data_IF_724253847198
#
_entry.id   IF_724253847198
#
_cell.length_a   1.000
_cell.length_b   1.000
_cell.length_c   1.000
_cell.angle_alpha   90.00
_cell.angle_beta   90.00
_cell.angle_gamma   90.00
#
_symmetry.space_group_name_H-M   'P 1'
#
loop_
_entity.id
_entity.type
_entity.pdbx_description
1 polymer ?
#
# COMPACT_ATOMS: atom_id res chain seq x y z
N UNK A 1 -40.77 -13.45 4.09
CA UNK A 1 -39.53 -13.93 4.06
C UNK A 1 -38.38 -12.44 4.54
N UNK A 2 -38.42 -12.23 5.12
CA UNK A 2 -37.52 -11.12 5.95
C UNK A 2 -36.09 -11.01 5.93
N UNK A 3 -35.51 -11.81 5.18
CA UNK A 3 -33.75 -11.95 4.69
C UNK A 3 -33.44 -11.38 3.40
N UNK A 4 -34.21 -10.60 2.77
CA UNK A 4 -33.61 -9.87 1.58
C UNK A 4 -33.96 -8.58 1.42
N UNK A 5 -34.14 -7.65 2.94
CA UNK A 5 -34.35 -6.53 2.99
C UNK A 5 -33.02 -5.57 3.35
N UNK A 6 -32.25 -6.42 4.16
CA UNK A 6 -31.15 -5.98 4.89
C UNK A 6 -29.77 -5.71 4.23
N UNK A 7 -29.63 -6.18 3.29
CA UNK A 7 -28.35 -5.99 2.65
C UNK A 7 -27.40 -4.61 2.62
N UNK A 8 -27.45 -3.71 3.66
CA UNK A 8 -27.02 -2.76 3.95
C UNK A 8 -25.30 -2.61 3.87
N UNK A 9 -24.46 -1.63 3.14
CA UNK A 9 -23.11 -1.56 3.18
C UNK A 9 -22.68 -1.53 4.51
N UNK A 10 -22.23 -2.08 5.58
CA UNK A 10 -22.36 -1.83 6.93
C UNK A 10 -20.20 -2.05 6.65
N UNK A 11 -19.18 -1.16 6.26
CA UNK A 11 -18.50 -1.17 6.87
C UNK A 11 -17.73 -1.73 8.24
N UNK A 12 -17.33 -2.50 8.83
CA UNK A 12 -17.18 -3.28 9.65
C UNK A 12 -16.86 -1.99 10.96
N UNK A 13 -16.91 -1.73 11.74
CA UNK A 13 -16.58 -0.57 12.93
C UNK A 13 -14.59 -0.74 12.92
N UNK A 14 -14.06 -1.85 13.13
CA UNK A 14 -12.51 -2.31 13.25
C UNK A 14 -12.03 -1.70 12.14
N UNK A 15 -12.56 -1.60 10.83
CA UNK A 15 -12.11 -1.02 9.73
C UNK A 15 -12.37 0.19 9.40
N UNK A 16 -13.26 1.12 9.88
CA UNK A 16 -13.47 2.42 10.52
C UNK A 16 -12.46 2.98 11.07
N UNK A 17 -12.33 2.63 12.25
CA UNK A 17 -11.30 3.02 13.31
C UNK A 17 -9.70 2.60 12.66
N UNK A 18 -9.62 1.99 11.87
CA UNK A 18 -8.20 1.60 11.28
C UNK A 18 -7.95 2.66 10.42
N UNK A 19 -8.98 3.07 9.63
CA UNK A 19 -8.86 4.32 8.87
C UNK A 19 -8.79 5.58 9.31
N UNK A 20 -9.25 5.98 10.61
CA UNK A 20 -9.42 6.91 11.13
C UNK A 20 -7.74 7.35 11.26
N UNK A 21 -7.23 6.07 12.21
CA UNK A 21 -5.63 5.97 12.67
C UNK A 21 -4.77 6.12 11.89
N UNK A 22 -5.06 5.86 10.56
CA UNK A 22 -3.89 5.50 9.21
C UNK A 22 -4.02 7.42 9.04
N UNK A 23 -5.13 8.04 8.82
CA UNK A 23 -5.40 9.18 8.17
C UNK A 23 -4.22 10.25 8.76
N UNK A 24 -4.07 10.35 10.49
CA UNK A 24 -3.75 10.89 10.93
C UNK A 24 -2.03 10.95 10.91
N UNK A 25 -1.40 9.44 10.24
CA UNK A 25 0.08 9.34 10.18
C UNK A 25 0.19 9.38 8.33
N UNK A 26 -0.59 9.47 7.75
CA UNK A 26 -0.19 9.37 6.22
C UNK A 26 0.22 10.56 5.77
N UNK A 27 1.61 10.31 4.82
CA UNK A 27 2.27 11.57 4.78
C UNK A 27 2.42 13.06 5.13
N UNK A 28 2.43 12.57 6.71
CA UNK A 28 2.12 13.87 8.21
C UNK A 28 2.84 15.33 7.19
N UNK A 29 3.78 14.87 6.87
CA UNK A 29 5.19 16.15 6.66
C UNK A 29 4.80 16.81 5.72
N UNK A 30 4.05 16.45 4.77
CA UNK A 30 3.09 17.22 3.55
C UNK A 30 1.84 18.18 4.08
N UNK A 31 1.19 17.93 4.89
CA UNK A 31 0.10 18.52 5.75
C UNK A 31 -1.26 18.46 4.96
N UNK A 32 -0.99 17.87 3.47
CA UNK A 32 -1.98 17.65 2.89
C UNK A 32 -3.31 17.30 3.41
N UNK A 33 -2.97 16.21 4.37
CA UNK A 33 -4.13 15.10 5.51
C UNK A 33 -4.00 14.80 6.50
N UNK A 34 -3.78 16.50 7.06
CA UNK A 34 -4.05 16.77 8.78
C UNK A 34 -5.25 16.69 8.87
N UNK A 35 -5.61 16.54 9.84
CA UNK A 35 -7.30 16.62 9.92
C UNK A 35 -7.93 18.22 10.39
N UNK A 36 -6.23 18.81 10.65
CA UNK A 36 -6.67 20.31 10.99
C UNK A 36 -6.32 20.96 9.70
N UNK A 37 -7.30 21.17 8.85
CA UNK A 37 -7.16 22.19 7.82
C UNK A 37 -6.40 21.79 6.49
N UNK A 38 -6.47 20.31 6.65
CA UNK A 38 -5.51 19.51 5.36
C UNK A 38 -6.98 19.49 4.39
N UNK A 39 -6.08 20.05 3.25
CA UNK A 39 -7.28 20.42 1.52
C UNK A 39 -8.07 18.86 1.58
N UNK A 40 -6.95 18.02 1.74
CA UNK A 40 -7.53 16.27 1.15
C UNK A 40 -7.81 15.53 2.58
N UNK A 41 -7.86 15.95 3.64
CA UNK A 41 -7.99 14.71 4.77
C UNK A 41 -9.42 13.89 4.57
N UNK A 42 -10.35 15.22 4.49
CA UNK A 42 -11.79 14.28 3.85
C UNK A 42 -11.87 13.34 2.62
N UNK A 43 -11.13 13.88 1.39
CA UNK A 43 -11.20 12.95 0.59
C UNK A 43 -10.36 11.99 0.49
N UNK A 44 -9.74 11.53 1.17
CA UNK A 44 -8.83 10.36 1.56
C UNK A 44 -9.54 9.31 2.72
N UNK A 45 -10.31 10.16 3.90
CA UNK A 45 -10.96 9.51 4.19
C UNK A 45 -12.43 9.07 3.77
N UNK A 46 -12.79 9.72 2.72
CA UNK A 46 -14.00 9.23 1.92
C UNK A 46 -13.71 8.22 0.93
N UNK A 47 -12.51 8.11 0.28
CA UNK A 47 -11.68 7.44 -0.65
C UNK A 47 -11.56 6.11 -0.10
N UNK A 48 -10.86 5.84 0.88
CA UNK A 48 -10.82 4.78 1.65
C UNK A 48 -11.75 4.05 2.75
N UNK A 49 -12.88 4.69 2.93
CA UNK A 49 -13.64 3.84 3.16
C UNK A 49 -14.73 3.96 1.74
N UNK A 50 -14.77 4.25 0.97
CA UNK A 50 -15.71 4.00 -0.33
C UNK A 50 -14.85 2.82 -1.30
N UNK A 51 -13.67 2.66 -1.02
CA UNK A 51 -12.89 0.95 -1.34
C UNK A 51 -13.08 0.15 -0.37
N UNK A 52 -13.27 0.51 0.92
CA UNK A 52 -13.54 -0.53 1.77
C UNK A 52 -14.66 -0.94 2.17
N UNK A 53 -15.75 -0.18 1.64
CA UNK A 53 -17.70 -0.69 1.18
C UNK A 53 -17.46 -1.63 0.00
N UNK A 54 -16.71 -1.22 -1.25
CA UNK A 54 -16.68 -1.67 -2.55
C UNK A 54 -15.80 -3.35 -2.52
N UNK A 55 -15.15 -3.58 -1.68
CA UNK A 55 -14.20 -4.67 -1.43
C UNK A 55 -14.29 -5.16 0.31
N UNK A 56 -15.93 -5.17 1.13
CA UNK A 56 -15.66 -5.60 2.40
C UNK A 56 -15.26 -7.15 2.72
N UNK A 57 -14.46 -7.59 2.02
CA UNK A 57 -14.04 -9.21 2.55
C UNK A 57 -12.16 -8.82 2.81
N UNK A 58 -12.12 -7.45 2.03
CA UNK A 58 -10.59 -6.92 2.29
C UNK A 58 -10.39 -6.08 3.13
N UNK A 59 -11.88 -5.12 3.25
CA UNK A 59 -11.79 -3.72 4.23
C UNK A 59 -10.67 -2.68 3.66
N UNK A 60 -9.97 -2.45 5.02
CA UNK A 60 -9.12 -1.54 5.13
C UNK A 60 -7.93 -2.44 5.98
N UNK A 61 -6.73 -2.56 4.84
CA UNK A 61 -5.40 -2.81 5.83
C UNK A 61 -4.58 -1.85 5.90
N UNK A 62 -3.85 -1.74 7.77
CA UNK A 62 -2.87 -0.57 7.62
C UNK A 62 -1.81 -0.49 6.61
N UNK A 63 -2.04 0.91 5.97
CA UNK A 63 -0.25 1.26 5.04
C UNK A 63 -1.51 1.89 3.62
N UNK A 64 -2.45 0.70 3.53
CA UNK A 64 -2.87 1.26 2.58
C UNK A 64 -3.67 2.94 2.07
N UNK A 65 -3.58 3.15 2.98
CA UNK A 65 -4.01 5.27 3.00
C UNK A 65 -2.39 5.76 1.92
N UNK A 66 -1.51 4.62 2.29
CA UNK A 66 -0.29 5.52 1.18
C UNK A 66 -0.22 5.86 -0.21
N UNK A 67 -0.77 4.90 -0.38
CA UNK A 67 -0.99 4.77 -2.33
C UNK A 67 -2.12 5.40 -2.47
N UNK A 68 -3.45 5.42 -1.33
CA UNK A 68 -4.99 6.54 -1.93
C UNK A 68 -4.14 7.65 -1.61
N UNK A 69 -3.39 8.15 -0.95
CA UNK A 69 -2.56 9.50 -0.88
C UNK A 69 -2.38 10.18 -2.09
N UNK A 70 -1.03 9.27 -2.32
CA UNK A 70 -0.36 9.56 -3.40
C UNK A 70 -1.07 9.99 -4.71
N UNK A 71 -2.59 8.73 -4.82
CA UNK A 71 -3.44 9.35 -5.97
C UNK A 71 -4.32 10.66 -5.94
N UNK A 72 -4.59 10.66 -4.66
CA UNK A 72 -5.63 11.67 -4.35
C UNK A 72 -4.73 13.03 -4.65
N UNK A 73 -3.24 12.97 -4.69
CA UNK A 73 -2.54 14.37 -5.26
C UNK A 73 -2.14 14.96 -6.59
N UNK A 74 -2.52 13.82 -7.41
CA UNK A 74 -2.34 13.59 -8.73
C UNK A 74 -3.85 13.49 -9.82
N UNK A 75 -4.74 13.43 -9.12
CA UNK A 75 -6.07 13.02 -9.70
C UNK A 75 -7.18 13.66 -9.05
N UNK A 76 -8.15 13.18 -9.33
CA UNK A 76 -9.70 14.12 -8.82
C UNK A 76 -10.17 12.33 -7.88
N UNK A 77 -10.60 12.59 -7.02
CA UNK A 77 -11.33 11.48 -5.92
C UNK A 77 -11.86 10.64 -6.95
N UNK A 78 -12.49 10.79 -7.41
CA UNK A 78 -13.70 9.85 -8.05
C UNK A 78 -12.42 8.44 -9.24
N UNK A 79 -11.58 9.57 -9.86
CA UNK A 79 -10.22 8.56 -10.39
C UNK A 79 -9.41 7.98 -9.94
N UNK A 80 -9.03 8.49 -8.90
CA UNK A 80 -8.40 7.91 -7.57
C UNK A 80 -8.97 6.39 -7.17
N UNK A 81 -10.15 6.66 -7.02
CA UNK A 81 -10.99 5.66 -6.43
C UNK A 81 -10.66 4.55 -7.25
N UNK A 82 -10.90 4.78 -8.73
CA UNK A 82 -10.83 3.46 -9.63
C UNK A 82 -9.51 2.91 -9.87
N UNK A 83 -8.31 3.82 -9.93
CA UNK A 83 -6.73 3.37 -9.97
C UNK A 83 -6.86 2.67 -8.56
N UNK A 84 -6.88 3.23 -7.44
CA UNK A 84 -6.90 2.37 -6.50
C UNK A 84 -7.45 0.79 -6.38
N UNK A 85 -8.57 0.92 -6.52
CA UNK A 85 -9.69 -0.36 -6.68
C UNK A 85 -8.55 -1.55 -7.72
N UNK A 86 -8.65 -1.16 -8.78
CA UNK A 86 -7.72 -1.63 -9.90
C UNK A 86 -6.18 -1.79 -9.59
N UNK A 87 -5.13 -0.98 -8.67
CA UNK A 87 -4.15 -1.30 -8.42
C UNK A 87 -3.97 -2.37 -7.56
N UNK A 88 -5.04 -2.48 -6.56
CA UNK A 88 -5.15 -3.14 -5.23
C UNK A 88 -5.56 -4.72 -5.52
N UNK A 89 -6.27 -4.44 -6.47
CA UNK A 89 -7.09 -5.99 -6.87
C UNK A 89 -5.65 -6.64 -8.00
N UNK A 90 -4.34 -6.13 -8.61
CA UNK A 90 -4.07 -6.35 -9.15
C UNK A 90 -2.17 -5.96 -8.35
N UNK A 91 -1.59 -6.89 -9.24
CA UNK A 91 0.29 -6.79 -9.06
C UNK A 91 0.37 -7.84 -8.09
N UNK A 92 1.12 -6.84 -6.81
CA UNK A 92 1.88 -7.77 -6.01
C UNK A 92 0.80 -7.89 -4.65
N UNK A 93 -0.40 -6.74 -4.93
CA UNK A 93 -0.81 -6.31 -3.75
C UNK A 93 -2.27 -7.01 -3.36
N UNK A 94 -2.60 -8.55 -3.47
CA UNK A 94 -3.47 -9.34 -3.63
C UNK A 94 -3.10 -10.33 -2.59
N UNK A 95 -1.49 -10.31 -3.18
CA UNK A 95 -0.71 -11.53 -2.34
C UNK A 95 -0.42 -10.69 -0.83
N UNK A 96 0.07 -9.73 -0.56
CA UNK A 96 0.50 -9.05 0.41
C UNK A 96 -0.31 -8.15 1.68
N UNK A 97 -1.68 -7.69 1.12
CA UNK A 97 -2.74 -7.68 1.52
C UNK A 97 -3.64 -8.90 2.70
N UNK A 98 -3.29 -9.99 2.11
CA UNK A 98 -4.33 -11.15 2.40
C UNK A 98 -3.37 -11.81 3.25
N UNK A 99 -1.86 -11.06 3.52
CA UNK A 99 -0.26 -12.11 3.99
C UNK A 99 -0.06 -13.35 3.90
N UNK A 100 -1.02 -13.80 2.45
CA UNK A 100 -0.42 -14.77 1.56
C UNK A 100 0.73 -14.73 1.50
N UNK A 101 1.90 -15.57 2.43
CA UNK A 101 3.06 -15.82 2.57
C UNK A 101 3.37 -16.82 1.09
N UNK A 102 3.01 -18.00 0.58
CA UNK A 102 3.22 -19.04 -0.19
C UNK A 102 2.93 -17.84 -1.79
N UNK A 103 2.66 -16.86 -1.58
CA UNK A 103 2.79 -16.26 -2.77
C UNK A 103 3.54 -15.10 -2.90
N UNK A 104 3.94 -14.57 -1.06
CA UNK A 104 4.54 -12.96 -1.21
C UNK A 104 6.08 -13.86 -1.43
N UNK A 105 6.95 -14.82 -1.02
CA UNK A 105 7.51 -16.02 -1.32
C UNK A 105 7.82 -16.00 -2.82
N UNK A 106 6.75 -16.01 -4.06
CA UNK A 106 7.38 -15.34 -5.14
C UNK A 106 7.74 -14.55 -5.95
N UNK A 107 7.63 -13.42 -4.77
CA UNK A 107 8.30 -11.73 -5.12
C UNK A 107 9.61 -12.39 -4.11
N UNK A 108 9.77 -12.65 -3.05
CA UNK A 108 10.72 -12.37 -2.07
C UNK A 108 12.19 -13.18 -2.87
N UNK A 109 11.84 -14.15 -3.43
CA UNK A 109 12.86 -15.53 -4.03
C UNK A 109 13.81 -14.66 -4.84
N UNK A 110 13.20 -14.18 -5.85
CA UNK A 110 13.71 -13.38 -7.24
C UNK A 110 14.52 -11.93 -6.64
N UNK A 111 13.50 -11.50 -5.45
CA UNK A 111 14.78 -10.07 -4.76
C UNK A 111 16.10 -10.87 -4.50
N UNK A 112 15.62 -11.92 -3.42
CA UNK A 112 16.92 -12.26 -2.89
C UNK A 112 18.20 -12.74 -3.46
N UNK A 113 17.60 -13.09 -4.91
CA UNK A 113 18.68 -13.71 -5.92
C UNK A 113 19.36 -12.22 -6.48
N UNK A 114 18.21 -11.44 -6.52
CA UNK A 114 19.15 -9.91 -7.51
C UNK A 114 19.83 -9.65 -5.48
N UNK A 115 20.07 -9.13 -4.57
CA UNK A 115 20.17 -8.64 -3.17
C UNK A 115 21.60 -9.35 -3.46
N UNK A 116 21.45 -10.85 -3.10
CA UNK A 116 22.48 -11.71 -3.45
C UNK A 116 23.83 -11.25 -4.76
N UNK A 117 22.91 -10.87 -6.18
CA UNK A 117 24.21 -11.23 -7.00
C UNK A 117 24.49 -9.00 -6.78
N UNK A 118 23.79 -8.23 -6.48
CA UNK A 118 24.40 -6.69 -6.74
C UNK A 118 24.72 -6.15 -5.58
N UNK A 119 24.56 -6.88 -4.21
CA UNK A 119 24.74 -6.13 -2.82
C UNK A 119 25.34 -7.50 -1.77
N UNK A 120 26.24 -8.14 -2.82
CA UNK A 120 26.65 -9.55 -1.98
C UNK A 120 27.02 -9.25 -0.34
N UNK A 121 27.78 -8.73 -0.03
CA UNK A 121 27.83 -8.18 0.66
C UNK A 121 27.14 -7.81 1.96
N UNK A 122 26.11 -6.66 2.35
CA UNK A 122 24.88 -6.88 2.20
C UNK A 122 23.77 -8.13 3.06
N UNK A 123 23.66 -8.51 1.18
CA UNK A 123 22.96 -9.98 1.44
C UNK A 123 23.56 -11.02 2.33
N UNK A 124 25.08 -11.03 2.53
CA UNK A 124 24.98 -11.51 3.68
C UNK A 124 25.22 -11.55 5.04
N UNK A 125 25.62 -9.98 5.56
CA UNK A 125 24.94 -9.55 6.49
C UNK A 125 24.02 -9.41 7.38
N UNK A 126 22.80 -9.18 6.36
CA UNK A 126 21.39 -9.32 6.57
C UNK A 126 21.35 -11.01 6.97
N UNK A 127 21.29 -11.97 6.34
CA UNK A 127 21.33 -13.16 6.40
C UNK A 127 22.01 -13.64 7.55
N UNK A 128 23.39 -13.32 7.82
CA UNK A 128 23.95 -13.57 9.28
C UNK A 128 23.59 -13.15 10.51
N UNK A 129 22.33 -11.84 10.52
CA UNK A 129 21.87 -11.11 11.88
C UNK A 129 20.55 -12.20 11.64
N UNK A 130 19.60 -13.10 10.57
CA UNK A 130 18.59 -13.52 10.56
C UNK A 130 17.74 -12.82 10.40
N UNK A 131 18.05 -11.67 9.57
CA UNK A 131 17.06 -10.38 8.78
C UNK A 131 16.11 -11.22 7.90
N UNK A 132 14.75 -11.28 7.46
CA UNK A 132 14.04 -12.30 6.68
C UNK A 132 13.87 -11.21 5.39
N UNK A 133 14.23 -11.13 4.63
CA UNK A 133 13.68 -9.74 3.77
C UNK A 133 11.73 -9.55 3.88
N UNK A 134 11.21 -10.03 4.15
CA UNK A 134 9.71 -10.14 4.94
C UNK A 134 9.48 -8.83 5.36
N UNK A 135 10.40 -8.92 5.88
CA UNK A 135 10.11 -7.75 7.29
C UNK A 135 10.19 -6.62 6.91
N UNK A 136 10.89 -6.20 5.70
CA UNK A 136 10.54 -4.92 5.27
C UNK A 136 9.99 -4.79 3.55
N UNK A 137 9.94 -5.84 2.97
CA UNK A 137 9.50 -5.75 1.87
C UNK A 137 7.66 -5.77 1.95
N UNK A 138 7.49 -6.50 3.41
CA UNK A 138 5.71 -6.32 3.21
C UNK A 138 5.62 -5.39 3.60
N UNK A 139 5.92 -4.27 4.55
CA UNK A 139 5.81 -2.67 4.82
C UNK A 139 5.84 -1.77 3.41
N UNK A 140 7.30 -2.24 2.68
CA UNK A 140 7.33 -0.68 1.88
C UNK A 140 6.76 -1.34 0.64
N UNK A 141 6.18 -2.28 0.10
CA UNK A 141 5.41 -2.70 -1.20
C UNK A 141 3.60 -2.73 -0.79
N UNK A 142 3.76 -2.88 0.29
CA UNK A 142 2.42 -2.21 0.48
C UNK A 142 1.88 -1.06 0.88
N UNK A 143 2.87 0.16 1.10
CA UNK A 143 2.85 1.40 0.87
C UNK A 143 3.49 1.88 -0.27
N UNK A 144 4.19 1.36 -1.02
CA UNK A 144 4.46 1.70 -2.38
C UNK A 144 5.72 2.80 -1.63
N UNK A 145 6.34 2.13 -0.97
CA UNK A 145 7.52 3.10 0.13
C UNK A 145 7.28 4.24 0.74
N UNK A 146 6.47 4.85 0.43
CA UNK A 146 5.61 6.07 1.40
C UNK A 146 5.43 6.24 2.64
N UNK A 147 6.63 5.13 3.74
CA UNK A 147 6.76 5.25 5.13
C UNK A 147 8.46 5.44 4.96
N UNK A 148 8.94 5.18 3.97
CA UNK A 148 10.61 5.34 3.87
C UNK A 148 10.99 6.59 3.00
N UNK A 149 9.92 6.60 1.80
CA UNK A 149 10.81 7.74 0.60
C UNK A 149 10.25 8.53 0.65
N UNK A 150 10.68 9.94 0.09
CA UNK A 150 9.55 11.15 0.13
C UNK A 150 8.36 11.21 -1.06
N UNK A 151 7.25 11.85 -1.11
CA UNK A 151 6.20 11.44 -1.69
C UNK A 151 6.61 11.70 -3.42
N UNK A 152 7.64 12.54 -3.81
CA UNK A 152 7.75 12.91 -4.95
C UNK A 152 9.17 11.90 -5.54
N UNK A 153 9.39 11.06 -4.69
CA UNK A 153 9.93 9.20 -5.47
C UNK A 153 9.12 8.72 -4.71
N UNK A 154 8.03 8.50 -4.13
CA UNK A 154 6.88 8.01 -4.26
C UNK A 154 5.81 7.46 -5.60
N UNK A 155 5.79 8.77 -5.83
CA UNK A 155 5.59 9.36 -7.53
C UNK A 155 5.87 8.75 -8.66
N UNK A 156 7.30 8.73 -8.82
CA UNK A 156 8.13 7.57 -9.19
C UNK A 156 8.39 6.89 -9.34
N UNK A 157 7.59 5.60 -8.41
CA UNK A 157 7.44 4.90 -8.03
C UNK A 157 6.43 3.91 -8.16
N UNK A 158 5.37 4.81 -8.33
CA UNK A 158 3.71 4.41 -9.25
C UNK A 158 4.41 4.58 -10.50
N UNK A 159 5.05 5.06 -11.22
CA UNK A 159 5.06 5.25 -12.45
C UNK A 159 5.76 4.36 -12.87
N UNK A 160 6.55 3.61 -12.14
CA UNK A 160 7.28 2.51 -12.66
C UNK A 160 6.47 1.39 -12.69
N UNK A 161 5.62 0.93 -11.43
CA UNK A 161 4.82 0.26 -11.03
C UNK A 161 3.75 0.06 -12.10
N UNK A 162 3.13 0.97 -12.68
CA UNK A 162 2.23 0.98 -13.47
C UNK A 162 2.78 0.89 -14.97
N UNK A 163 4.28 1.13 -15.80
CA UNK A 163 4.90 0.91 -16.68
C UNK A 163 5.57 -0.50 -16.73
N UNK A 164 6.25 -0.67 -15.53
CA UNK A 164 7.45 -2.30 -15.33
C UNK A 164 6.34 -3.24 -14.80
N UNK A 165 5.61 -2.96 -14.23
CA UNK A 165 5.07 -3.83 -13.07
C UNK A 165 5.82 -3.97 -11.71
N UNK A 166 5.50 -5.28 -11.53
CA UNK A 166 6.31 -5.42 -10.04
C UNK A 166 8.13 -5.47 -10.31
N UNK A 167 8.44 -6.10 -10.98
CA UNK A 167 9.49 -6.19 -11.16
C UNK A 167 10.26 -4.84 -10.60
N UNK A 168 9.77 -3.88 -11.12
CA UNK A 168 10.63 -2.42 -10.77
C UNK A 168 10.24 -1.72 -9.06
N UNK A 169 9.48 -2.73 -8.32
CA UNK A 169 10.36 -2.36 -7.15
C UNK A 169 10.48 -3.09 -6.27
N UNK A 170 11.46 -4.29 -6.67
CA UNK A 170 12.33 -4.54 -6.72
C UNK A 170 14.05 -3.93 -6.54
N UNK A 171 14.18 -3.03 -8.27
CA UNK A 171 14.71 -2.40 -8.06
C UNK A 171 15.15 -1.38 -7.37
N UNK A 172 13.65 -0.78 -6.96
CA UNK A 172 13.37 0.48 -6.00
C UNK A 172 14.33 -0.27 -4.40
N UNK A 173 13.58 -1.19 -4.28
CA UNK A 173 13.89 -1.65 -3.29
C UNK A 173 15.69 -2.36 -3.03
N UNK A 174 16.13 -2.61 -4.34
CA UNK A 174 18.04 -2.55 -4.03
C UNK A 174 18.57 -0.86 -3.93
N UNK A 175 17.61 0.08 -4.49
CA UNK A 175 17.99 1.45 -4.71
C UNK A 175 17.88 2.33 -2.76
N UNK A 176 17.02 1.44 -2.34
CA UNK A 176 17.14 2.18 -1.19
C UNK A 176 17.79 1.85 -0.04
#
# INVERSE_FOLDING_TARGET
GAAAAAAGLWIDSATLRQIEVDLDRTLPELGFFNQDGGPYHDNLRRLLRAYAAHRPLVGYVQGMGYAASVLLIHMDPEDALVVLINALDRFHFPAFLALDVDRIDRYVAPFQRSLQRYLPDLAAHLAGLGIDPRVYLIEWWLTLFGTVLPVDCVSIVWDLLLLDGVPALAQVTLGV
#
